data_IF_333252606383
#
_entry.id   IF_333252606383
#
_cell.length_a   1.000
_cell.length_b   1.000
_cell.length_c   1.000
_cell.angle_alpha   90.00
_cell.angle_beta   90.00
_cell.angle_gamma   90.00
#
_symmetry.space_group_name_H-M   'P 1'
#
loop_
_entity.id
_entity.type
_entity.pdbx_description
1 polymer ?
#
# COMPACT_ATOMS: atom_id res chain seq x y z
N UNK A 1 8.67 50.28 -6.10
CA UNK A 1 8.05 49.12 -5.69
C UNK A 1 7.53 47.85 -6.09
N UNK A 2 8.07 48.21 -7.48
CA UNK A 2 8.07 46.85 -8.40
C UNK A 2 9.58 45.30 -8.13
N UNK A 3 10.06 45.82 -7.71
CA UNK A 3 11.41 45.11 -6.91
C UNK A 3 11.31 44.00 -6.10
N UNK A 4 10.49 44.63 -5.09
CA UNK A 4 10.23 43.91 -3.77
C UNK A 4 9.06 42.82 -4.16
N UNK A 5 8.09 43.72 -5.00
CA UNK A 5 7.24 42.25 -5.63
C UNK A 5 8.00 41.47 -6.50
N UNK A 6 8.56 41.63 -7.09
CA UNK A 6 9.82 40.03 -8.50
C UNK A 6 10.24 39.25 -7.07
N UNK A 7 10.91 39.84 -5.77
CA UNK A 7 11.51 39.02 -4.95
C UNK A 7 10.67 38.46 -3.87
N UNK A 8 9.40 38.86 -3.91
CA UNK A 8 8.04 38.35 -3.19
C UNK A 8 7.54 37.34 -3.53
N UNK A 9 7.33 37.36 -4.87
CA UNK A 9 6.94 36.27 -6.40
C UNK A 9 7.87 34.42 -6.44
N UNK A 10 9.18 35.70 -6.26
CA UNK A 10 10.42 34.51 -6.28
C UNK A 10 10.44 33.68 -4.97
N UNK A 11 10.12 34.07 -4.20
CA UNK A 11 9.80 33.25 -2.64
C UNK A 11 8.87 32.41 -2.62
N UNK A 12 7.63 32.89 -3.04
CA UNK A 12 6.54 32.36 -3.26
C UNK A 12 6.35 30.87 -3.80
N UNK A 13 7.44 30.95 -5.41
CA UNK A 13 7.50 29.70 -6.22
C UNK A 13 8.64 28.76 -5.64
N UNK A 14 9.26 29.37 -4.77
CA UNK A 14 10.34 28.14 -4.51
C UNK A 14 10.21 27.81 -3.26
N UNK A 15 9.42 28.05 -2.59
CA UNK A 15 8.70 27.26 -1.36
C UNK A 15 7.51 26.69 -1.74
N UNK A 16 7.18 27.07 -2.96
CA UNK A 16 5.81 25.92 -3.64
C UNK A 16 6.56 24.95 -4.17
N UNK A 17 7.56 24.96 -4.65
CA UNK A 17 8.39 23.92 -5.77
C UNK A 17 9.19 22.95 -4.60
N UNK A 18 9.07 23.07 -3.16
CA UNK A 18 9.93 22.41 -2.33
C UNK A 18 9.13 21.48 -1.42
N UNK A 19 7.58 22.13 -1.49
CA UNK A 19 6.47 21.07 -0.71
C UNK A 19 6.32 19.77 -1.56
N UNK A 20 6.55 20.14 -3.17
CA UNK A 20 6.35 19.12 -3.97
C UNK A 20 7.15 17.86 -4.12
N UNK A 21 8.18 18.04 -3.57
CA UNK A 21 9.64 16.94 -3.12
C UNK A 21 9.20 15.35 -2.24
N UNK A 22 8.27 15.79 -1.10
CA UNK A 22 7.93 15.01 -0.02
C UNK A 22 6.37 14.09 -0.28
N UNK A 23 6.06 14.28 -1.71
CA UNK A 23 4.59 13.55 -1.96
C UNK A 23 4.86 11.87 -2.76
N UNK A 24 5.13 10.76 -1.84
CA UNK A 24 5.26 9.80 -2.34
C UNK A 24 3.85 9.23 -2.84
N UNK A 25 3.70 8.95 -3.98
CA UNK A 25 2.20 7.51 -3.91
C UNK A 25 2.26 6.58 -2.49
N UNK A 26 1.24 6.90 -2.21
CA UNK A 26 0.65 5.65 -1.31
C UNK A 26 0.50 4.41 -2.23
N UNK A 27 0.80 3.14 -2.10
CA UNK A 27 0.84 2.16 -2.95
C UNK A 27 -0.07 1.50 -1.48
N UNK A 28 -1.41 1.00 -1.82
CA UNK A 28 -2.10 -0.05 -1.08
C UNK A 28 -2.29 -1.04 -1.53
N UNK A 29 -1.71 -1.88 -1.39
CA UNK A 29 -2.13 -3.40 -2.08
C UNK A 29 -3.73 -4.23 -1.33
N UNK A 30 -4.56 -4.55 -2.13
CA UNK A 30 -5.12 -5.15 -1.70
C UNK A 30 -5.10 -6.65 -2.00
N UNK A 31 -5.43 -7.54 -0.87
CA UNK A 31 -5.13 -8.93 -0.87
C UNK A 31 -6.73 -9.96 -0.63
N UNK A 32 -7.03 -10.48 -1.27
CA UNK A 32 -8.38 -10.84 -0.98
C UNK A 32 -7.66 -12.27 -0.28
N UNK A 33 -8.38 -12.55 0.74
CA UNK A 33 -8.88 -14.01 1.11
C UNK A 33 -9.82 -14.74 0.23
N UNK A 34 -9.11 -15.87 0.08
CA UNK A 34 -10.58 -16.82 -1.20
C UNK A 34 -10.86 -17.98 -0.53
N UNK A 35 -10.16 -18.51 0.34
CA UNK A 35 -10.40 -19.64 1.10
C UNK A 35 -10.24 -19.58 2.87
N UNK A 36 -11.13 -20.30 3.71
CA UNK A 36 -11.23 -20.87 5.24
C UNK A 36 -10.51 -21.37 5.93
N UNK A 37 -9.46 -22.73 4.62
CA UNK A 37 -8.11 -22.97 5.26
C UNK A 37 -7.17 -22.24 6.07
N UNK A 38 -7.07 -22.95 6.86
CA UNK A 38 -6.03 -22.41 7.55
C UNK A 38 -5.00 -23.27 7.45
N UNK A 39 -4.63 -23.10 6.13
CA UNK A 39 -2.98 -24.04 5.82
C UNK A 39 -2.01 -22.65 5.52
N UNK A 40 -0.69 -23.26 4.94
CA UNK A 40 0.06 -22.05 4.62
C UNK A 40 0.91 -22.73 3.47
N UNK A 41 1.02 -22.67 1.98
CA UNK A 41 1.56 -23.08 1.16
C UNK A 41 1.21 -23.04 -0.24
N UNK A 42 1.83 -23.16 -1.16
CA UNK A 42 1.51 -22.86 -2.76
C UNK A 42 0.48 -23.97 -3.02
N UNK A 43 -0.79 -23.74 -2.66
CA UNK A 43 -1.89 -24.66 -2.78
C UNK A 43 -3.11 -23.87 -4.11
N UNK A 44 -2.72 -23.02 -4.31
CA UNK A 44 -3.55 -21.98 -5.22
C UNK A 44 -4.75 -20.91 -4.50
N UNK A 45 -4.72 -21.37 -2.99
CA UNK A 45 -5.74 -20.41 -2.31
C UNK A 45 -5.11 -19.11 -1.49
N UNK A 46 -5.58 -17.92 -1.25
CA UNK A 46 -4.87 -17.44 -0.57
C UNK A 46 -6.07 -17.33 0.78
N UNK A 47 -4.93 -18.08 1.74
CA UNK A 47 -5.18 -18.17 2.92
C UNK A 47 -5.27 -16.28 3.66
N UNK A 48 -5.69 -16.37 4.60
CA UNK A 48 -5.97 -15.31 5.86
C UNK A 48 -4.29 -15.52 6.39
N UNK A 49 -3.83 -16.28 6.94
CA UNK A 49 -2.06 -16.30 6.80
C UNK A 49 -1.40 -15.64 6.21
N UNK A 50 -1.36 -16.53 4.97
CA UNK A 50 -0.57 -16.04 3.18
C UNK A 50 -0.46 -14.68 3.59
N UNK A 51 -1.91 -14.47 3.36
CA UNK A 51 -2.50 -12.62 2.85
C UNK A 51 -1.76 -11.61 3.81
N UNK A 52 -1.63 -12.09 5.16
CA UNK A 52 -0.88 -11.49 6.83
C UNK A 52 0.74 -11.14 6.24
N UNK A 53 1.20 -12.71 5.93
CA UNK A 53 2.62 -12.52 5.58
C UNK A 53 3.02 -11.70 4.23
N UNK A 54 2.14 -12.07 3.34
CA UNK A 54 2.55 -10.93 2.39
C UNK A 54 2.17 -9.57 2.49
N UNK A 55 1.42 -8.90 2.81
CA UNK A 55 1.69 -7.54 3.39
C UNK A 55 2.32 -7.17 4.31
N UNK A 56 2.74 -8.13 5.01
CA UNK A 56 3.85 -7.62 6.41
C UNK A 56 5.20 -7.88 5.48
N UNK A 57 5.69 -8.38 4.81
CA UNK A 57 6.80 -8.42 4.18
C UNK A 57 6.62 -7.66 2.82
N UNK A 58 5.65 -6.86 2.56
CA UNK A 58 5.58 -6.49 1.27
C UNK A 58 5.89 -6.83 0.05
N UNK A 59 5.70 -8.05 -0.10
CA UNK A 59 6.22 -9.42 -1.06
C UNK A 59 5.67 -10.35 -1.45
N UNK A 60 5.56 -10.99 -2.18
CA UNK A 60 4.76 -12.25 -2.88
C UNK A 60 5.34 -13.55 -2.30
N UNK A 61 5.79 -13.12 -1.01
CA UNK A 61 5.91 -15.01 -0.09
C UNK A 61 5.37 -15.79 -0.29
N UNK A 62 4.24 -15.93 -0.39
CA UNK A 62 3.21 -16.49 -0.77
C UNK A 62 2.80 -16.36 -2.05
N UNK A 63 3.22 -17.20 -3.34
CA UNK A 63 2.65 -16.61 -4.56
C UNK A 63 0.86 -16.60 -5.20
N UNK A 64 -0.06 -17.53 -4.73
CA UNK A 64 -1.29 -17.51 -4.64
C UNK A 64 -2.05 -16.40 -4.22
N UNK A 65 -1.20 -15.84 -3.28
CA UNK A 65 -1.75 -14.36 -2.97
C UNK A 65 -1.13 -12.85 -3.42
N UNK A 66 -1.67 -11.77 -3.59
CA UNK A 66 -1.24 -11.01 -3.50
C UNK A 66 0.40 -10.28 -3.12
N UNK A 67 1.27 -9.61 -3.39
CA UNK A 67 2.42 -8.85 -2.96
C UNK A 67 1.64 -7.79 -1.81
N UNK A 68 2.10 -7.35 -1.09
CA UNK A 68 2.01 -6.68 0.14
C UNK A 68 2.88 -5.36 -0.56
N UNK A 69 2.18 -3.90 -0.23
CA UNK A 69 2.99 -2.50 -0.35
C UNK A 69 3.70 -1.47 0.41
N UNK A 70 2.37 -2.02 1.38
CA UNK A 70 3.55 -0.86 2.32
C UNK A 70 2.14 -1.16 3.54
N UNK A 71 2.62 0.08 4.43
CA UNK A 71 1.44 0.29 5.69
C UNK A 71 0.04 0.65 5.71
N UNK A 72 -0.51 0.84 4.15
CA UNK A 72 -2.00 0.91 3.99
C UNK A 72 -2.34 -0.24 3.13
N UNK A 73 -1.57 -1.53 3.49
CA UNK A 73 -2.89 -2.55 2.67
C UNK A 73 -4.22 -2.66 3.46
N UNK A 74 -4.88 -3.30 2.23
CA UNK A 74 -6.13 -4.02 3.04
C UNK A 74 -6.42 -5.89 2.45
N UNK A 75 -6.27 -6.13 3.85
CA UNK A 75 -6.90 -7.34 3.63
C UNK A 75 -9.02 -7.65 3.66
N UNK A 76 -8.97 -8.88 2.55
CA UNK A 76 -10.41 -8.47 2.19
C UNK A 76 -10.73 -9.85 2.29
N UNK A 77 -12.31 -10.47 3.03
CA UNK A 77 -12.66 -11.88 2.35
C UNK A 77 -13.18 -11.73 1.35
N UNK A 78 -13.13 -12.72 0.03
CA UNK A 78 -13.85 -12.86 -0.75
C UNK A 78 -15.54 -13.46 -0.75
N UNK A 79 -15.82 -14.27 0.66
CA UNK A 79 -16.56 -14.21 1.26
C UNK A 79 -16.67 -14.55 2.91
N UNK A 80 -18.14 -14.64 3.23
CA UNK A 80 -18.29 -15.10 4.58
C UNK A 80 -17.46 -16.11 4.95
N UNK A 81 -16.13 -15.94 5.82
CA UNK A 81 -15.58 -17.59 6.14
C UNK A 81 -15.65 -17.80 7.55
N UNK A 82 -15.84 -18.86 8.19
CA UNK A 82 -15.69 -19.28 9.42
C UNK A 82 -13.79 -19.91 9.58
N UNK A 83 -12.78 -19.09 10.19
CA UNK A 83 -11.66 -19.75 10.15
C UNK A 83 -11.45 -20.52 11.39
N UNK A 84 -11.26 -21.58 11.79
CA UNK A 84 -11.51 -22.73 12.43
C UNK A 84 -9.43 -22.88 12.74
#
# INVERSE_FOLDING_TARGET
MTFFKKFFYGFICASLSLTALGTQPAYAASLTVDSAADTVGNDGACTLREAITNANDNAATYPDCAAGSGASDTITFAANYTIT
#
